data_IF_708077899091
#
_entry.id   IF_708077899091
#
_cell.length_a   1.000
_cell.length_b   1.000
_cell.length_c   1.000
_cell.angle_alpha   90.00
_cell.angle_beta   90.00
_cell.angle_gamma   90.00
#
_symmetry.space_group_name_H-M   'P 1'
#
loop_
_entity.id
_entity.type
_entity.pdbx_description
1 polymer ?
#
# COMPACT_ATOMS: atom_id res chain seq x y z
N UNK A 1 15.79 9.36 -13.13
CA UNK A 1 14.15 9.40 -14.21
C UNK A 1 14.00 10.96 -13.61
N UNK A 2 12.66 11.41 -14.24
CA UNK A 2 11.95 12.63 -13.97
C UNK A 2 10.72 12.48 -12.33
N UNK A 3 10.86 11.13 -11.88
CA UNK A 3 9.78 11.12 -11.23
C UNK A 3 10.58 10.44 -9.62
N UNK A 4 11.81 10.99 -9.78
CA UNK A 4 12.70 10.51 -8.50
C UNK A 4 12.99 9.32 -8.00
N UNK A 5 11.77 8.22 -8.44
CA UNK A 5 12.19 6.80 -8.30
C UNK A 5 12.99 5.94 -9.68
N UNK A 6 13.96 5.64 -9.49
CA UNK A 6 15.11 4.63 -10.43
C UNK A 6 14.73 3.35 -10.09
N UNK A 7 14.39 2.43 -9.43
CA UNK A 7 14.54 1.47 -8.55
C UNK A 7 13.65 0.99 -7.25
N UNK A 8 13.53 -0.05 -6.99
CA UNK A 8 13.41 -0.24 -6.10
C UNK A 8 13.95 0.09 -4.95
N UNK A 9 15.81 -0.05 -5.65
CA UNK A 9 16.68 0.72 -4.20
C UNK A 9 17.09 1.74 -5.30
N UNK A 10 17.67 2.78 -4.55
CA UNK A 10 18.56 3.84 -4.98
C UNK A 10 19.57 4.64 -4.15
N UNK A 11 20.70 5.11 -4.31
CA UNK A 11 21.49 6.01 -4.29
C UNK A 11 21.27 7.39 -4.08
N UNK A 12 21.50 8.13 -2.96
CA UNK A 12 21.26 9.26 -2.46
C UNK A 12 22.51 9.93 -1.81
N UNK A 13 23.28 10.61 -1.98
CA UNK A 13 24.40 11.36 -1.52
C UNK A 13 25.22 9.76 -0.77
N UNK A 14 25.67 8.99 -1.46
CA UNK A 14 26.29 7.36 -0.79
C UNK A 14 25.40 6.68 -0.02
N UNK A 15 24.14 7.12 0.19
CA UNK A 15 23.45 6.03 1.42
C UNK A 15 22.65 5.10 0.21
N UNK A 16 22.59 3.84 0.54
CA UNK A 16 21.17 3.28 -0.10
C UNK A 16 20.05 3.83 0.98
N UNK A 17 18.90 3.94 -0.31
CA UNK A 17 17.68 4.44 0.30
C UNK A 17 16.59 3.35 -0.59
N UNK A 18 15.82 3.03 0.03
CA UNK A 18 14.56 2.34 -0.40
C UNK A 18 13.65 2.93 -0.95
N UNK A 19 12.51 2.63 -2.35
CA UNK A 19 12.12 3.71 -2.82
C UNK A 19 10.95 4.24 -1.79
N UNK A 20 10.40 3.45 -1.26
CA UNK A 20 9.46 4.26 -0.18
C UNK A 20 9.68 4.86 1.22
N UNK A 21 10.64 4.04 1.90
CA UNK A 21 11.33 4.65 2.88
C UNK A 21 11.29 5.80 3.51
N UNK A 22 10.96 6.12 4.69
CA UNK A 22 10.49 7.05 5.35
C UNK A 22 10.97 7.26 7.30
N UNK A 23 12.05 7.92 7.61
CA UNK A 23 12.63 7.99 8.42
C UNK A 23 11.73 9.23 9.49
N UNK A 24 10.40 9.83 9.03
CA UNK A 24 10.10 10.85 9.50
C UNK A 24 8.72 10.21 10.29
N UNK A 25 8.14 9.61 9.60
CA UNK A 25 7.07 8.42 10.02
C UNK A 25 6.87 6.93 10.52
N UNK A 26 6.18 6.34 11.21
CA UNK A 26 5.69 5.43 11.86
C UNK A 26 4.61 4.63 11.36
N UNK A 27 5.13 3.50 11.87
CA UNK A 27 4.00 1.99 11.70
C UNK A 27 2.47 2.60 12.40
N UNK A 28 1.54 2.28 11.94
CA UNK A 28 0.04 2.40 12.44
C UNK A 28 -0.34 1.19 11.84
N UNK A 29 -0.78 0.28 13.08
CA UNK A 29 -1.53 -1.36 13.11
C UNK A 29 -0.80 -1.95 13.60
N UNK A 30 0.95 -1.56 13.45
CA UNK A 30 2.00 -2.72 14.66
C UNK A 30 3.19 -1.96 14.94
N UNK A 31 3.71 -2.43 15.75
CA UNK A 31 5.21 -1.76 16.66
C UNK A 31 6.46 -2.40 15.57
N UNK A 32 6.40 -3.02 13.70
CA UNK A 32 7.14 -3.28 13.01
C UNK A 32 7.99 -2.05 12.54
N UNK A 33 8.99 -2.42 12.00
CA UNK A 33 9.86 -1.31 10.93
C UNK A 33 8.69 -0.87 9.68
N UNK A 34 7.76 -1.99 9.12
CA UNK A 34 7.53 -2.16 8.52
C UNK A 34 6.57 -1.13 7.31
N UNK A 35 6.13 -0.49 8.63
CA UNK A 35 5.27 0.93 8.47
C UNK A 35 5.83 1.96 8.28
N UNK A 36 7.31 2.05 8.26
CA UNK A 36 8.22 3.58 8.57
C UNK A 36 8.75 3.47 6.63
N UNK A 37 7.01 3.86 5.98
CA UNK A 37 6.79 4.25 4.57
C UNK A 37 6.35 5.48 4.03
N UNK A 38 6.45 5.97 3.46
CA UNK A 38 5.40 7.13 2.72
C UNK A 38 5.88 7.27 1.33
N UNK A 39 5.18 8.19 0.10
CA UNK A 39 5.33 8.40 -1.43
C UNK A 39 6.43 9.53 -0.82
N UNK A 40 7.55 9.99 -0.03
CA UNK A 40 7.98 11.22 0.23
C UNK A 40 8.94 11.31 -1.24
N UNK A 41 9.59 9.99 -1.33
CA UNK A 41 10.88 9.98 -2.73
C UNK A 41 10.10 9.84 -3.81
N UNK A 42 8.91 10.07 -4.19
CA UNK A 42 8.15 10.09 -5.58
C UNK A 42 8.21 11.59 -5.97
N UNK A 43 8.57 11.96 -6.75
CA UNK A 43 8.66 13.87 -7.33
C UNK A 43 8.15 14.25 -7.94
N UNK A 44 7.27 13.40 -8.19
CA UNK A 44 5.94 13.76 -9.40
C UNK A 44 4.77 13.26 -8.99
N UNK A 45 3.74 14.44 -9.22
CA UNK A 45 2.48 13.64 -9.03
C UNK A 45 1.76 12.10 -9.92
N UNK A 46 1.14 11.49 -9.01
CA UNK A 46 0.39 10.46 -9.53
C UNK A 46 -0.62 10.18 -10.22
N UNK A 47 -1.82 9.72 -10.47
CA UNK A 47 -3.13 9.46 -11.53
C UNK A 47 -4.28 10.04 -10.41
N UNK A 48 -3.40 9.31 -8.81
CA UNK A 48 -3.97 9.57 -7.71
C UNK A 48 -4.24 11.07 -7.05
N UNK A 49 -3.34 11.92 -7.47
CA UNK A 49 -3.12 12.95 -7.13
C UNK A 49 -4.08 14.17 -7.68
N UNK A 50 -3.57 13.91 -9.18
CA UNK A 50 -4.43 14.27 -10.35
C UNK A 50 -5.61 14.58 -10.19
N UNK A 51 -6.14 13.15 -9.60
CA UNK A 51 -7.80 13.04 -9.53
C UNK A 51 -8.36 13.80 -8.42
N UNK A 52 -7.82 13.81 -7.23
CA UNK A 52 -7.64 14.89 -5.89
C UNK A 52 -8.35 15.98 -6.18
N UNK A 53 -6.58 16.51 -7.10
CA UNK A 53 -6.70 18.04 -7.70
C UNK A 53 -7.90 18.31 -8.69
N UNK A 54 -8.26 17.39 -9.39
CA UNK A 54 -9.06 17.66 -10.70
C UNK A 54 -10.75 17.36 -10.33
N UNK A 55 -11.29 16.90 -8.55
CA UNK A 55 -12.31 16.69 -8.04
C UNK A 55 -12.01 17.47 -6.74
N UNK A 56 -10.83 18.72 -6.82
CA UNK A 56 -11.25 19.81 -5.63
C UNK A 56 -11.64 18.75 -4.14
N UNK A 57 -10.07 17.88 -4.42
CA UNK A 57 -9.72 16.54 -3.34
C UNK A 57 -11.33 16.14 -2.50
N UNK A 58 -12.51 16.00 -3.55
CA UNK A 58 -13.56 15.43 -3.11
C UNK A 58 -13.74 13.97 -3.48
N UNK A 59 -12.66 13.70 -4.54
CA UNK A 59 -12.58 11.86 -4.71
C UNK A 59 -12.27 11.34 -3.45
N UNK A 60 -12.03 9.96 -3.08
CA UNK A 60 -11.47 9.06 -2.26
C UNK A 60 -10.56 7.89 -3.05
N UNK A 61 -9.01 8.51 -2.43
CA UNK A 61 -7.94 7.66 -3.16
C UNK A 61 -6.82 6.48 -2.59
N UNK A 62 -7.41 5.63 -2.93
CA UNK A 62 -6.46 4.15 -1.96
C UNK A 62 -5.95 3.66 -2.70
N UNK A 63 -4.98 2.86 -1.52
CA UNK A 63 -3.62 2.00 -2.38
C UNK A 63 -4.11 0.72 -1.26
N UNK A 64 -3.62 -0.59 -2.37
CA UNK A 64 -4.00 -1.79 -1.71
C UNK A 64 -3.32 -2.68 -2.16
N UNK A 65 -1.63 -3.16 -1.22
CA UNK A 65 -1.22 -4.65 -2.28
C UNK A 65 -0.55 -5.35 -0.77
N UNK A 66 0.35 -6.34 -1.17
CA UNK A 66 0.91 -6.97 0.03
C UNK A 66 2.66 -6.21 0.15
N UNK A 67 3.09 -5.65 -0.91
CA UNK A 67 4.05 -4.87 -1.13
C UNK A 67 3.78 -3.38 -0.77
N UNK A 68 4.36 -2.61 0.10
CA UNK A 68 4.55 -1.25 0.61
C UNK A 68 4.24 -0.30 -0.67
N UNK A 69 5.43 -0.74 -1.33
CA UNK A 69 5.61 0.23 -2.50
C UNK A 69 4.34 0.12 -3.48
N UNK A 70 3.61 -0.77 -3.52
CA UNK A 70 3.10 -0.94 -4.92
C UNK A 70 1.61 -1.29 -4.24
N UNK A 71 1.26 -0.22 -2.66
CA UNK A 71 0.60 0.82 -2.42
C UNK A 71 0.16 1.32 -2.74
N UNK A 72 1.58 2.41 -2.11
CA UNK A 72 1.90 3.65 -1.50
C UNK A 72 2.23 4.59 -3.25
N UNK A 73 2.94 3.75 -4.00
CA UNK A 73 3.01 4.68 -5.30
C UNK A 73 1.97 5.24 -6.13
N UNK A 74 1.51 3.88 -6.51
CA UNK A 74 0.26 4.22 -7.27
C UNK A 74 -0.77 5.18 -6.70
N UNK A 75 -1.39 4.97 -5.36
CA UNK A 75 -1.74 6.02 -4.63
C UNK A 75 -1.49 7.37 -5.11
N UNK A 76 -0.13 7.65 -4.53
CA UNK A 76 -0.10 8.83 -4.80
C UNK A 76 0.36 9.62 -3.17
N UNK A 77 0.56 10.74 -3.34
CA UNK A 77 0.62 11.57 -2.07
C UNK A 77 -0.37 12.23 -1.12
N UNK A 78 -1.25 12.50 -2.24
CA UNK A 78 -2.80 13.14 -1.97
C UNK A 78 -3.79 11.68 -1.28
N UNK A 79 -3.04 10.55 -1.32
CA UNK A 79 -3.93 9.53 -0.80
C UNK A 79 -4.69 9.83 0.30
N UNK A 80 -6.43 8.91 0.65
CA UNK A 80 -6.75 8.95 1.63
C UNK A 80 -6.19 7.97 2.47
N UNK A 81 -5.66 6.90 2.27
CA UNK A 81 -4.94 5.82 2.67
C UNK A 81 -4.02 4.66 1.67
N UNK A 82 -3.05 4.04 2.11
CA UNK A 82 -2.34 2.80 1.49
C UNK A 82 -2.70 2.45 2.76
N UNK A 83 -2.54 0.45 2.28
CA UNK A 83 -2.57 -0.49 3.09
C UNK A 83 -1.79 -1.90 2.78
N UNK A 84 -1.07 -2.12 3.15
CA UNK A 84 0.04 -3.11 2.57
C UNK A 84 0.09 -4.14 4.07
N UNK A 85 0.55 -5.21 3.74
CA UNK A 85 1.10 -6.36 4.39
C UNK A 85 1.85 -6.59 5.31
N UNK A 86 2.32 -6.42 6.70
CA UNK A 86 3.12 -6.72 7.56
C UNK A 86 2.94 -7.85 8.17
N UNK A 87 4.16 -8.80 7.00
CA UNK A 87 4.74 -10.19 7.80
C UNK A 87 5.00 -10.38 9.27
N UNK A 88 5.48 -9.58 9.79
CA UNK A 88 5.99 -9.58 11.06
C UNK A 88 4.79 -9.33 12.30
N UNK A 89 3.77 -8.56 12.16
CA UNK A 89 2.72 -8.86 12.25
C UNK A 89 1.17 -9.73 11.95
N UNK A 90 1.45 -10.17 10.50
CA UNK A 90 0.47 -11.22 9.87
C UNK A 90 -0.67 -10.35 9.83
N UNK A 91 -0.70 -9.37 9.27
CA UNK A 91 -1.91 -8.17 9.21
C UNK A 91 -1.76 -7.24 8.26
N UNK A 92 -2.60 -6.75 7.65
CA UNK A 92 -2.47 -5.11 6.98
C UNK A 92 -2.10 -4.36 8.10
N UNK A 93 -1.34 -2.95 7.67
CA UNK A 93 -1.24 -1.54 8.27
C UNK A 93 -0.78 -0.76 7.28
N UNK A 94 -0.95 0.62 7.70
CA UNK A 94 -0.51 1.79 7.28
C UNK A 94 0.94 2.18 7.73
N UNK A 95 1.10 3.70 7.23
CA UNK A 95 1.87 4.74 8.32
C UNK A 95 1.28 5.94 8.57
N UNK A 96 1.89 6.23 9.36
CA UNK A 96 1.71 8.20 10.19
C UNK A 96 1.65 8.58 8.98
N UNK A 97 1.96 9.06 7.90
CA UNK A 97 1.83 9.54 6.76
C UNK A 97 0.25 9.74 6.50
N UNK A 98 -0.40 8.65 6.65
CA UNK A 98 -1.75 8.55 6.08
C UNK A 98 -2.75 8.86 7.32
N UNK A 99 -2.61 7.91 8.35
CA UNK A 99 -3.42 8.72 9.40
C UNK A 99 -2.30 8.30 10.76
N UNK A 100 -3.43 8.71 12.18
CA UNK A 100 -2.76 8.61 13.39
C UNK A 100 -2.94 6.93 14.05
N UNK A 101 -4.01 6.33 13.71
CA UNK A 101 -4.68 5.33 13.73
C UNK A 101 -5.36 4.44 12.63
N UNK A 102 -5.32 2.86 12.65
CA UNK A 102 -6.28 2.51 11.76
C UNK A 102 -7.53 2.21 12.45
N UNK A 103 -8.27 2.83 11.33
CA UNK A 103 -9.87 2.55 11.29
C UNK A 103 -10.53 1.42 11.86
N UNK A 104 -11.43 1.59 12.49
CA UNK A 104 -11.93 0.68 13.30
C UNK A 104 -12.33 -0.69 12.42
N UNK A 105 -13.13 -0.71 11.22
CA UNK A 105 -13.10 -1.14 10.17
C UNK A 105 -12.15 -2.03 9.98
N UNK A 106 -10.56 -1.57 9.66
CA UNK A 106 -9.68 -2.16 9.49
C UNK A 106 -8.88 -3.14 10.55
N UNK A 107 -9.38 -2.49 11.87
CA UNK A 107 -9.02 -3.31 12.84
C UNK A 107 -10.02 -4.52 13.05
N UNK A 108 -11.15 -4.63 12.68
CA UNK A 108 -12.07 -5.97 12.92
C UNK A 108 -11.42 -6.94 11.53
N UNK A 109 -11.32 -6.53 10.70
CA UNK A 109 -11.17 -6.74 9.00
C UNK A 109 -9.90 -7.58 9.78
N UNK A 110 -8.68 -6.87 10.30
CA UNK A 110 -7.54 -7.31 10.30
C UNK A 110 -7.58 -8.97 11.46
N UNK A 111 -8.54 -8.99 12.55
CA UNK A 111 -8.56 -9.86 12.69
C UNK A 111 -9.76 -11.51 12.53
N UNK A 112 -9.92 -11.09 11.11
CA UNK A 112 -10.62 -11.96 10.13
C UNK A 112 -9.67 -12.98 9.64
N UNK A 113 -8.59 -12.09 9.08
CA UNK A 113 -7.96 -12.33 8.11
C UNK A 113 -5.86 -12.63 8.14
N UNK A 114 -6.10 -12.20 9.85
CA UNK A 114 -4.94 -12.70 10.37
C UNK A 114 -4.11 -13.68 10.32
N UNK A 115 -2.70 -14.33 10.11
CA UNK A 115 -1.86 -15.34 9.72
C UNK A 115 -0.88 -15.18 11.32
N UNK A 116 -0.59 -16.35 11.61
CA UNK A 116 0.68 -16.24 12.42
C UNK A 116 1.58 -15.57 12.11
N UNK A 117 1.63 -14.51 13.13
CA UNK A 117 3.44 -13.25 12.99
C UNK A 117 4.39 -14.12 12.30
N UNK A 118 5.04 -13.51 11.37
CA UNK A 118 5.82 -14.39 10.86
C UNK A 118 5.55 -15.23 9.06
N UNK A 119 4.43 -15.43 9.19
CA UNK A 119 4.06 -16.34 7.83
C UNK A 119 4.21 -15.30 6.75
N UNK A 120 5.00 -15.63 5.66
CA UNK A 120 5.33 -15.29 4.36
C UNK A 120 4.26 -15.68 3.55
N UNK A 121 3.28 -14.71 3.09
CA UNK A 121 1.89 -15.13 2.61
C UNK A 121 2.48 -14.42 0.69
N UNK A 122 3.31 -13.94 0.91
CA UNK A 122 3.18 -13.27 -0.45
C UNK A 122 3.73 -14.02 -1.94
N UNK A 123 3.85 -15.19 -1.81
CA UNK A 123 4.11 -16.41 -2.75
C UNK A 123 3.18 -17.32 -2.78
N UNK A 124 2.02 -16.93 -2.15
CA UNK A 124 0.86 -17.85 -2.31
C UNK A 124 -0.76 -17.26 -2.66
N UNK A 125 -1.57 -18.59 -3.17
CA UNK A 125 -2.83 -18.37 -3.60
C UNK A 125 -3.41 -17.25 -2.33
N UNK A 126 -3.16 -17.62 -0.98
CA UNK A 126 -3.64 -17.21 0.72
C UNK A 126 -3.62 -15.44 0.02
N UNK A 127 -2.28 -14.76 -0.32
CA UNK A 127 -1.72 -13.80 -0.64
C UNK A 127 -2.28 -13.05 -1.68
N UNK A 128 -2.65 -13.65 -2.61
CA UNK A 128 -3.77 -12.91 -3.75
C UNK A 128 -5.38 -12.47 -3.11
N UNK A 129 -5.92 -13.53 -2.45
CA UNK A 129 -7.03 -13.63 -2.05
C UNK A 129 -7.06 -12.77 -0.54
N UNK A 130 -6.57 -12.40 0.35
CA UNK A 130 -6.63 -11.52 1.38
C UNK A 130 -5.93 -9.95 1.06
N UNK A 131 -5.46 -9.99 0.16
CA UNK A 131 -5.45 -8.49 -1.16
C UNK A 131 -6.81 -8.13 -1.56
N UNK A 132 -7.48 -9.25 -2.20
CA UNK A 132 -8.74 -8.80 -3.08
C UNK A 132 -9.97 -8.77 -1.81
N UNK A 133 -9.53 -9.66 -0.90
CA UNK A 133 -11.01 -9.14 0.58
C UNK A 133 -10.13 -8.24 1.75
N UNK A 134 -8.74 -6.76 1.42
CA UNK A 134 -8.80 -5.91 1.84
C UNK A 134 -8.94 -4.68 0.95
N UNK A 135 -9.27 -5.49 -0.32
CA UNK A 135 -9.29 -4.15 -1.81
C UNK A 135 -10.87 -4.03 -1.66
N UNK A 136 -12.11 -5.38 -1.39
CA UNK A 136 -13.36 -5.33 -1.18
C UNK A 136 -13.90 -4.42 0.16
N UNK A 137 -13.31 -4.56 1.22
CA UNK A 137 -13.10 -3.93 2.27
C UNK A 137 -13.05 -2.50 2.49
N UNK A 138 -12.29 -1.88 1.75
CA UNK A 138 -12.05 -0.48 1.26
C UNK A 138 -13.34 0.09 0.73
N UNK A 139 -13.44 -0.49 -0.42
CA UNK A 139 -14.64 -0.06 -1.51
C UNK A 139 -16.02 -0.09 -0.50
N UNK A 140 -16.35 -0.95 0.79
CA UNK A 140 -17.43 -1.22 1.02
C UNK A 140 -17.47 -0.09 2.55
N UNK A 141 -16.35 -0.35 2.92
CA UNK A 141 -16.28 0.61 4.25
C UNK A 141 -16.32 2.11 4.27
N UNK A 142 -15.41 2.55 2.71
CA UNK A 142 -14.58 3.78 2.56
C UNK A 142 -16.04 4.91 1.48
N UNK A 143 -17.00 3.88 1.06
CA UNK A 143 -18.02 4.00 -0.01
C UNK A 143 -17.96 4.18 -0.95
N UNK A 144 -16.44 3.30 -1.61
CA UNK A 144 -16.46 4.38 -2.95
C UNK A 144 -17.19 4.00 -4.05
N UNK A 145 -17.64 4.67 -5.08
CA UNK A 145 -18.42 5.14 -5.99
C UNK A 145 -19.96 4.90 -5.81
N UNK A 146 -19.74 5.48 -4.64
CA UNK A 146 -21.23 5.80 -4.35
C UNK A 146 -21.83 7.24 -4.37
N UNK A 147 -21.21 7.75 -4.88
CA UNK A 147 -21.61 9.44 -5.20
C UNK A 147 -20.83 9.75 -6.53
N UNK A 148 -21.23 11.09 -7.29
CA UNK A 148 -21.44 11.32 -8.24
C UNK A 148 -19.54 11.82 -8.73
N UNK A 149 -19.10 11.53 -7.72
CA UNK A 149 -17.64 11.92 -7.96
C UNK A 149 -16.77 10.71 -7.55
N UNK A 150 -15.71 10.43 -9.20
CA UNK A 150 -14.91 9.72 -9.27
C UNK A 150 -13.98 9.36 -8.24
N UNK A 151 -14.15 7.80 -7.64
CA UNK A 151 -12.91 7.39 -6.98
C UNK A 151 -12.28 6.37 -7.39
N UNK A 152 -10.83 6.87 -6.86
CA UNK A 152 -9.74 5.61 -7.48
C UNK A 152 -9.32 4.37 -6.15
N UNK A 153 -9.49 2.88 -6.63
CA UNK A 153 -8.72 1.71 -5.64
C UNK A 153 -7.32 1.34 -6.50
N UNK A 154 -6.07 1.34 -6.27
CA UNK A 154 -4.98 0.99 -7.02
C UNK A 154 -5.07 -0.09 -5.86
N UNK A 155 -5.30 -1.78 -6.49
CA UNK A 155 -4.87 -2.58 -6.23
C UNK A 155 -3.56 -3.60 -7.07
N UNK A 156 -2.56 -3.94 -6.12
CA UNK A 156 -1.45 -4.63 -6.94
C UNK A 156 -1.30 -5.65 -6.12
N UNK A 157 -1.63 -7.12 -7.27
CA UNK A 157 -1.61 -8.26 -6.85
C UNK A 157 0.07 -8.76 -7.34
N UNK A 158 0.99 -9.02 -6.14
CA UNK A 158 2.54 -8.72 -5.90
C UNK A 158 2.78 -10.58 -5.79
N UNK A 159 1.79 -11.27 -6.00
CA UNK A 159 2.09 -12.39 -5.63
C UNK A 159 2.87 -13.53 -7.33
N UNK A 160 2.02 -13.11 -7.91
CA UNK A 160 2.49 -13.73 -9.67
C UNK A 160 3.80 -13.22 -10.16
N UNK A 161 4.13 -11.87 -9.48
CA UNK A 161 5.38 -11.22 -10.09
C UNK A 161 6.18 -12.35 -9.16
N UNK A 162 6.39 -12.26 -7.86
CA UNK A 162 7.28 -13.14 -6.60
C UNK A 162 7.46 -14.60 -7.08
N UNK A 163 6.48 -15.40 -7.87
CA UNK A 163 6.39 -17.02 -8.14
C UNK A 163 6.85 -16.45 -9.24
N UNK A 164 7.09 -15.63 -10.59
CA UNK A 164 7.49 -15.59 -11.36
C UNK A 164 8.88 -14.95 -11.74
N UNK A 165 9.47 -14.50 -10.35
CA UNK A 165 11.02 -14.37 -10.41
C UNK A 165 11.42 -15.89 -9.74
N UNK A 166 10.50 -16.61 -8.68
CA UNK A 166 10.98 -18.11 -8.46
C UNK A 166 11.43 -19.07 -9.20
N UNK A 167 10.20 -19.00 -10.11
CA UNK A 167 9.96 -20.47 -11.06
C UNK A 167 10.22 -20.24 -12.66
N UNK A 168 10.45 -19.31 -12.71
CA UNK A 168 10.28 -18.55 -13.92
C UNK A 168 8.86 -18.91 -14.72
N UNK A 169 9.25 -18.13 -16.35
CA UNK A 169 7.57 -18.38 -17.04
C UNK A 169 7.18 -19.75 -17.65
N UNK A 170 7.78 -20.71 -17.41
CA UNK A 170 8.01 -21.94 -17.67
C UNK A 170 7.96 -23.20 -16.66
N UNK A 171 7.57 -22.57 -15.47
CA UNK A 171 7.40 -23.42 -14.13
C UNK A 171 6.43 -24.07 -13.78
#
# INVERSE_FOLDING_TARGET
>A
GLNGITGNDFMIAGKKMYCVSDSTVHSVGSSSREGKMSPRNLLATGIGDMLKIATDYKAKVFGVALKDRAAILPAGHAADAAYWWDTSAGHFISSSYYMDKLPEWVNRFNKTVRVKPGTDIKCSPEGVTKTFQMAKAVLDNEQLGQDDVTDMLAISISSTDIIGHAYGTRG
#
